data_IF_086985674579
#
_entry.id   IF_086985674579
#
_cell.length_a   1.000
_cell.length_b   1.000
_cell.length_c   1.000
_cell.angle_alpha   90.00
_cell.angle_beta   90.00
_cell.angle_gamma   90.00
#
_symmetry.space_group_name_H-M   'P 1'
#
loop_
_entity.id
_entity.type
_entity.pdbx_description
1 polymer ?
#
# COMPACT_ATOMS: atom_id res chain seq x y z
N UNK A 1 -23.58 9.99 -8.36
CA UNK A 1 -21.90 10.33 -8.23
C UNK A 1 -21.14 9.10 -7.92
N UNK A 2 -20.94 7.94 -8.89
CA UNK A 2 -20.00 7.14 -9.38
C UNK A 2 -18.07 7.58 -8.07
N UNK A 3 -18.68 7.62 -6.74
CA UNK A 3 -17.08 7.75 -6.14
C UNK A 3 -15.94 6.96 -6.24
N UNK A 4 -15.10 6.70 -6.57
CA UNK A 4 -14.18 5.87 -7.34
C UNK A 4 -12.73 6.60 -6.83
N UNK A 5 -12.27 5.51 -5.79
CA UNK A 5 -10.93 5.87 -5.08
C UNK A 5 -10.53 4.76 -4.92
N UNK A 6 -9.15 4.71 -4.61
CA UNK A 6 -7.78 3.74 -4.00
C UNK A 6 -7.81 4.31 -2.45
N UNK A 7 -7.38 3.05 -1.82
CA UNK A 7 -7.48 2.83 -0.36
C UNK A 7 -5.76 2.94 -0.38
N UNK A 8 -5.54 3.10 1.05
CA UNK A 8 -3.81 2.94 1.61
C UNK A 8 -3.66 2.24 2.34
N UNK A 9 -3.11 1.25 2.44
CA UNK A 9 -2.65 0.00 3.69
C UNK A 9 -0.89 0.36 3.88
N UNK A 10 -0.72 0.56 5.40
CA UNK A 10 0.81 0.99 5.30
C UNK A 10 0.79 0.99 6.80
N UNK A 11 2.40 0.70 7.45
CA UNK A 11 2.21 0.98 8.89
C UNK A 11 2.89 1.96 9.05
N UNK A 12 2.26 2.65 10.36
CA UNK A 12 2.02 3.96 11.01
C UNK A 12 3.49 4.28 11.52
N UNK A 13 4.01 3.26 11.83
CA UNK A 13 5.14 3.62 13.27
C UNK A 13 4.58 4.97 14.39
N UNK A 14 5.90 4.53 15.53
CA UNK A 14 5.39 5.31 16.07
C UNK A 14 5.20 7.27 16.06
N UNK A 15 5.46 7.96 15.33
CA UNK A 15 5.76 9.15 15.17
C UNK A 15 4.27 10.17 14.45
N UNK A 16 3.52 9.03 13.47
CA UNK A 16 2.53 9.61 12.42
C UNK A 16 0.79 9.88 13.24
N UNK A 17 1.42 11.00 14.43
CA UNK A 17 0.29 11.90 14.95
C UNK A 17 0.05 12.94 13.97
N UNK A 18 -1.15 13.50 13.60
CA UNK A 18 -1.85 14.27 13.42
C UNK A 18 -1.40 15.55 13.19
N UNK A 19 -0.39 16.27 12.44
CA UNK A 19 0.10 17.47 12.72
C UNK A 19 1.61 18.06 12.30
N UNK A 20 2.31 17.05 11.94
CA UNK A 20 3.38 17.45 11.05
C UNK A 20 2.51 18.47 9.81
N UNK A 21 3.79 19.66 9.69
CA UNK A 21 3.37 20.40 8.69
C UNK A 21 3.41 20.00 6.84
N UNK A 22 4.04 18.41 7.36
CA UNK A 22 4.36 17.57 6.02
C UNK A 22 3.84 16.10 5.97
N UNK A 23 3.42 15.47 4.73
CA UNK A 23 3.27 14.48 4.71
C UNK A 23 3.69 13.23 4.87
N UNK A 24 3.78 12.49 5.36
CA UNK A 24 4.53 11.59 5.54
C UNK A 24 4.97 10.80 4.16
N UNK A 25 5.89 10.22 4.07
CA UNK A 25 6.55 9.96 2.90
C UNK A 25 5.53 8.69 1.85
N UNK A 26 5.07 7.85 2.70
CA UNK A 26 4.15 6.48 2.31
C UNK A 26 3.45 7.24 1.63
N UNK A 27 2.74 8.24 2.22
CA UNK A 27 1.34 8.83 1.60
C UNK A 27 1.43 9.57 0.70
N UNK A 28 2.40 10.17 0.57
CA UNK A 28 2.90 11.35 -0.71
C UNK A 28 3.14 9.97 -2.12
N UNK A 29 3.50 8.63 -1.53
CA UNK A 29 4.26 8.14 -2.75
C UNK A 29 3.06 7.47 -3.53
N UNK A 30 1.70 7.39 -1.93
CA UNK A 30 0.64 6.72 -2.21
C UNK A 30 -0.62 7.59 -3.36
N UNK A 31 -0.51 9.11 -3.12
CA UNK A 31 -1.13 9.97 -4.08
C UNK A 31 -0.33 10.05 -5.55
N UNK A 32 0.78 9.44 -5.66
CA UNK A 32 1.46 10.07 -6.90
C UNK A 32 1.03 8.50 -7.41
N UNK A 33 1.09 7.37 -6.64
CA UNK A 33 0.87 6.07 -7.50
C UNK A 33 -1.17 6.33 -8.03
N UNK A 34 -1.75 6.56 -6.85
CA UNK A 34 -3.01 7.08 -6.80
C UNK A 34 -3.49 7.65 -8.59
N UNK A 35 -2.92 9.03 -8.83
CA UNK A 35 -3.01 9.92 -9.66
C UNK A 35 -2.24 9.34 -11.21
N UNK A 36 -1.23 8.78 -10.95
CA UNK A 36 -0.88 7.47 -11.93
C UNK A 36 -1.45 7.40 -12.83
N UNK A 37 -2.37 6.05 -11.83
CA UNK A 37 -3.47 5.30 -12.17
C UNK A 37 -4.52 6.17 -12.84
N UNK A 38 -5.02 7.47 -12.50
CA UNK A 38 -6.17 7.62 -13.14
C UNK A 38 -6.98 8.00 -12.27
N UNK A 39 -6.94 7.61 -10.73
CA UNK A 39 -7.70 8.09 -9.80
C UNK A 39 -7.60 9.32 -9.12
N UNK A 40 -8.45 10.23 -8.72
CA UNK A 40 -8.90 11.56 -8.29
C UNK A 40 -8.45 11.48 -6.44
N UNK A 41 -8.95 10.35 -6.02
CA UNK A 41 -9.19 9.79 -4.37
C UNK A 41 -8.48 8.88 -3.97
N UNK A 42 -7.86 9.27 -2.79
CA UNK A 42 -7.43 8.38 -2.00
C UNK A 42 -7.96 8.14 -0.43
N UNK A 43 -8.03 7.21 -0.18
CA UNK A 43 -8.31 7.26 1.13
C UNK A 43 -7.32 6.35 1.94
N UNK A 44 -7.33 7.57 3.19
CA UNK A 44 -5.76 7.33 4.69
C UNK A 44 -6.83 7.47 5.48
N UNK A 45 -6.46 6.22 6.17
CA UNK A 45 -7.02 5.85 8.05
C UNK A 45 -6.85 6.96 8.78
N UNK A 46 -5.48 7.35 8.62
CA UNK A 46 -4.41 8.95 9.24
C UNK A 46 -5.41 10.29 8.85
N UNK A 47 -6.12 10.18 7.95
CA UNK A 47 -6.32 11.26 7.92
C UNK A 47 -7.83 11.72 7.45
N UNK A 48 -8.50 10.44 6.70
CA UNK A 48 -9.87 10.24 6.52
C UNK A 48 -10.99 10.06 8.02
N UNK A 49 -10.13 9.65 9.05
CA UNK A 49 -10.79 8.96 10.18
C UNK A 49 -10.52 10.14 11.45
N UNK A 50 -11.53 10.25 11.89
CA UNK A 50 -11.43 11.68 12.84
C UNK A 50 -11.03 11.12 14.53
N UNK A 51 -9.78 11.16 14.73
CA UNK A 51 -8.97 10.24 15.98
C UNK A 51 -9.31 11.45 17.09
N UNK A 52 -10.02 12.31 17.21
CA UNK A 52 -10.06 12.88 18.33
C UNK A 52 -11.17 12.73 19.19
N UNK A 53 -12.14 11.95 18.66
CA UNK A 53 -13.68 11.45 19.09
C UNK A 53 -13.67 10.12 19.15
N UNK A 54 -13.31 9.28 20.50
CA UNK A 54 -13.25 8.24 20.48
C UNK A 54 -14.30 7.46 20.17
N UNK A 55 -15.43 7.81 19.80
CA UNK A 55 -16.48 7.11 19.97
C UNK A 55 -17.29 6.87 18.45
N UNK A 56 -16.70 8.15 17.50
CA UNK A 56 -16.85 8.30 16.44
C UNK A 56 -15.79 7.45 15.59
N UNK A 57 -14.84 7.49 15.93
CA UNK A 57 -13.54 6.62 16.00
C UNK A 57 -13.80 5.08 15.61
N UNK A 58 -14.31 5.08 16.71
CA UNK A 58 -14.88 3.06 17.19
C UNK A 58 -16.04 3.03 15.53
N UNK A 59 -16.86 3.81 15.25
CA UNK A 59 -17.95 3.33 14.51
C UNK A 59 -17.03 3.57 13.19
N UNK A 60 -16.39 3.97 12.83
CA UNK A 60 -15.31 4.89 11.73
C UNK A 60 -14.35 3.00 11.45
N UNK A 61 -13.90 2.59 12.85
CA UNK A 61 -13.02 1.64 12.63
C UNK A 61 -14.08 0.13 12.35
N UNK A 62 -15.59 0.03 12.82
CA UNK A 62 -16.44 -0.81 12.44
C UNK A 62 -16.87 -1.03 10.79
N UNK A 63 -16.10 0.48 10.35
CA UNK A 63 -16.72 0.01 8.79
C UNK A 63 -15.52 0.14 7.57
N UNK A 64 -14.53 -0.15 8.67
CA UNK A 64 -13.20 -0.43 7.49
C UNK A 64 -12.93 -1.59 6.33
N UNK A 65 -13.90 -2.41 6.73
CA UNK A 65 -14.23 -3.55 5.89
C UNK A 65 -15.28 -3.08 4.33
N UNK A 66 -16.15 -2.15 4.92
CA UNK A 66 -16.58 -1.52 3.65
C UNK A 66 -15.63 -0.51 2.97
N UNK A 67 -15.00 0.22 3.44
CA UNK A 67 -14.08 1.13 2.84
C UNK A 67 -13.17 0.25 1.80
N UNK A 68 -12.34 -0.80 2.12
CA UNK A 68 -11.43 -1.98 1.50
C UNK A 68 -12.06 -2.57 0.19
N UNK A 69 -13.55 -3.07 0.91
CA UNK A 69 -14.72 -3.46 -0.42
C UNK A 69 -14.87 -2.73 -1.09
N UNK A 70 -14.76 -1.44 -1.24
CA UNK A 70 -15.32 -0.46 -1.58
C UNK A 70 -14.68 0.17 -2.81
N UNK A 71 -13.35 0.33 -2.25
CA UNK A 71 -12.39 0.79 -3.65
C UNK A 71 -11.88 0.06 -4.77
N UNK A 72 -11.92 0.84 -5.34
CA UNK A 72 -11.47 0.10 -6.76
C UNK A 72 -9.92 -0.85 -6.51
N UNK A 73 -9.21 -0.49 -5.79
CA UNK A 73 -8.19 -1.08 -5.66
C UNK A 73 -7.29 -0.74 -4.21
N UNK A 74 -6.94 -1.32 -3.67
CA UNK A 74 -6.04 -0.81 -2.44
C UNK A 74 -4.23 -0.76 -2.52
N UNK A 75 -3.90 0.26 -2.67
CA UNK A 75 -2.09 0.36 -2.23
C UNK A 75 -1.54 -0.11 -1.26
N UNK A 76 -0.70 -1.17 -1.14
CA UNK A 76 -0.24 -2.13 0.54
C UNK A 76 1.26 -1.61 0.47
N UNK A 77 1.62 -0.99 0.59
CA UNK A 77 3.17 -0.56 1.46
C UNK A 77 3.80 -1.67 2.01
N UNK A 78 4.25 -2.73 1.88
CA UNK A 78 4.67 -4.03 2.38
C UNK A 78 5.91 -3.78 3.44
N UNK A 79 6.84 -3.34 1.84
CA UNK A 79 8.14 -3.11 2.78
C UNK A 79 8.52 -2.01 3.52
N UNK A 80 7.45 -1.08 3.99
CA UNK A 80 7.48 0.36 4.74
C UNK A 80 7.40 -0.38 6.35
N UNK A 81 8.11 0.00 7.25
CA UNK A 81 8.12 -0.32 8.24
C UNK A 81 7.24 0.61 9.01
N UNK A 82 7.30 2.01 8.40
CA UNK A 82 6.66 3.03 9.06
C UNK A 82 6.18 3.96 7.97
N UNK A 83 5.64 5.10 8.26
CA UNK A 83 4.79 5.97 7.03
C UNK A 83 6.02 6.99 6.37
N UNK A 84 7.05 6.72 6.61
CA UNK A 84 7.94 8.08 6.46
C UNK A 84 9.23 7.45 5.59
N UNK A 85 9.09 5.56 5.42
CA UNK A 85 9.51 5.01 4.81
C UNK A 85 9.55 5.75 3.16
N UNK A 86 8.32 5.09 2.62
CA UNK A 86 8.33 5.60 1.04
C UNK A 86 7.35 4.32 0.43
N UNK A 87 7.29 4.39 -0.64
CA UNK A 87 7.08 3.10 -1.52
C UNK A 87 7.87 2.84 -2.29
N UNK A 88 8.57 2.06 -2.53
CA UNK A 88 10.38 0.98 -3.33
C UNK A 88 10.07 1.67 -4.64
N UNK A 89 10.40 1.86 -5.62
CA UNK A 89 10.19 2.20 -6.72
C UNK A 89 9.23 3.18 -7.55
N UNK A 90 8.86 4.15 -6.77
CA UNK A 90 7.89 5.81 -6.77
C UNK A 90 8.89 6.50 -6.69
N UNK A 91 9.44 7.17 -5.39
CA UNK A 91 10.05 7.97 -5.11
C UNK A 91 11.85 7.27 -4.57
N UNK A 92 11.98 6.51 -4.10
CA UNK A 92 12.90 6.01 -3.75
C UNK A 92 13.47 4.48 -4.73
N UNK A 93 14.46 4.33 -4.91
CA UNK A 93 14.88 3.53 -6.11
C UNK A 93 15.24 2.21 -5.46
N UNK A 94 14.26 1.05 -6.20
CA UNK A 94 14.59 -0.15 -5.94
C UNK A 94 16.00 -0.69 -5.58
N UNK A 95 16.76 -1.21 -4.02
CA UNK A 95 18.10 -1.78 -3.85
C UNK A 95 18.69 -2.76 -4.59
N UNK A 96 17.72 -3.79 -4.74
CA UNK A 96 17.64 -4.96 -6.06
C UNK A 96 17.20 -4.51 -7.67
N UNK A 97 18.25 -4.45 -8.25
CA UNK A 97 18.30 -4.77 -9.77
C UNK A 97 17.90 -5.67 -10.01
N UNK A 98 17.44 -5.87 -11.18
CA UNK A 98 17.20 -7.38 -11.40
C UNK A 98 18.17 -7.83 -13.03
N UNK A 99 19.11 -8.73 -12.61
CA UNK A 99 20.00 -9.00 -13.67
C UNK A 99 19.40 -9.30 -14.80
N UNK A 100 19.66 -8.82 -16.03
CA UNK A 100 19.45 -8.91 -17.48
C UNK A 100 20.90 -8.96 -18.37
N UNK A 101 20.25 -10.45 -19.50
CA UNK A 101 21.32 -10.93 -20.01
C UNK A 101 20.83 -10.80 -20.91
N UNK A 102 21.69 -10.89 -22.41
CA UNK A 102 21.21 -10.72 -23.76
C UNK A 102 22.19 -12.13 -24.91
N UNK A 103 21.81 -12.87 -24.90
CA UNK A 103 22.33 -14.49 -25.43
C UNK A 103 21.85 -14.66 -26.82
N UNK A 104 22.21 -14.28 -27.35
CA UNK A 104 21.94 -14.83 -29.10
C UNK A 104 20.73 -14.15 -29.57
N UNK A 105 20.30 -13.17 -29.22
CA UNK A 105 19.06 -12.09 -29.16
C UNK A 105 18.18 -12.04 -28.05
N UNK A 106 18.51 -13.20 -27.65
CA UNK A 106 17.61 -13.18 -26.26
C UNK A 106 17.40 -12.79 -25.01
N UNK A 107 16.73 -11.82 -24.50
CA UNK A 107 16.54 -11.22 -23.12
C UNK A 107 16.48 -12.14 -21.88
N UNK A 108 17.46 -12.79 -21.83
CA UNK A 108 17.17 -13.44 -20.15
C UNK A 108 16.87 -12.45 -19.20
N UNK A 109 16.22 -12.84 -18.43
CA UNK A 109 15.97 -11.82 -16.88
C UNK A 109 15.46 -12.45 -15.87
N UNK A 110 16.45 -12.45 -14.88
CA UNK A 110 16.70 -13.50 -13.50
C UNK A 110 15.32 -12.88 -12.74
N UNK A 111 14.98 -13.74 -11.95
CA UNK A 111 14.39 -13.66 -11.05
C UNK A 111 14.43 -12.98 -9.98
N UNK A 112 13.81 -12.21 -9.44
CA UNK A 112 14.29 -11.42 -8.50
C UNK A 112 14.39 -11.98 -6.55
N UNK A 113 13.04 -12.48 -6.64
CA UNK A 113 12.48 -13.41 -5.57
C UNK A 113 11.33 -14.16 -5.46
N UNK A 114 10.82 -15.21 -4.78
CA UNK A 114 9.23 -15.09 -5.24
C UNK A 114 8.65 -14.53 -4.44
N UNK A 115 7.51 -13.78 -5.30
CA UNK A 115 7.10 -12.66 -4.65
C UNK A 115 6.38 -12.61 -3.54
N UNK A 116 5.50 -13.66 -2.70
CA UNK A 116 5.26 -13.85 -1.61
C UNK A 116 6.28 -13.75 -0.19
N UNK A 117 7.85 -14.25 -0.61
CA UNK A 117 8.36 -14.45 0.48
C UNK A 117 8.83 -13.11 1.38
N UNK A 118 8.62 -11.94 0.38
CA UNK A 118 8.69 -10.58 1.10
C UNK A 118 7.47 -9.94 1.52
N UNK A 119 6.18 -10.63 1.00
CA UNK A 119 4.74 -10.51 1.45
C UNK A 119 4.46 -11.12 2.98
N UNK A 120 4.91 -12.69 3.04
CA UNK A 120 5.14 -13.24 4.24
C UNK A 120 5.96 -12.79 5.14
N UNK A 121 6.94 -12.36 5.02
CA UNK A 121 7.72 -11.53 5.96
C UNK A 121 7.82 -10.59 6.88
N UNK A 122 6.40 -9.71 5.95
CA UNK A 122 7.08 -8.54 5.99
C UNK A 122 6.55 -8.01 7.56
N UNK A 123 6.52 -7.19 7.84
CA UNK A 123 5.84 -6.08 9.41
C UNK A 123 4.37 -6.41 9.77
N UNK A 124 4.02 -5.67 7.78
CA UNK A 124 2.66 -5.58 7.08
C UNK A 124 2.31 -6.67 7.68
N UNK A 125 2.55 -8.00 6.94
CA UNK A 125 1.56 -9.23 7.25
C UNK A 125 1.84 -10.17 8.84
N UNK A 126 2.25 -9.57 9.59
CA UNK A 126 2.50 -9.79 11.03
C UNK A 126 1.15 -9.00 12.20
N UNK A 127 0.47 -8.13 11.34
CA UNK A 127 -0.97 -7.08 12.10
C UNK A 127 -1.72 -7.91 12.00
N UNK A 128 -3.29 -7.77 12.99
CA UNK A 128 -3.67 -8.66 12.48
C UNK A 128 -4.80 -7.48 11.98
N UNK A 129 -5.06 -6.26 11.93
CA UNK A 129 -5.52 -5.06 11.18
C UNK A 129 -5.13 -4.94 10.01
N UNK A 130 -4.17 -5.51 9.06
CA UNK A 130 -3.53 -5.24 8.06
C UNK A 130 -4.00 -6.62 6.94
N UNK A 131 -4.69 -7.70 8.17
CA UNK A 131 -5.09 -8.57 7.67
C UNK A 131 -6.57 -8.33 7.03
N UNK A 132 -7.28 -7.87 7.97
CA UNK A 132 -8.89 -7.09 7.67
C UNK A 132 -8.54 -6.29 5.85
N UNK A 133 -7.76 -5.29 6.08
CA UNK A 133 -7.40 -4.44 5.06
C UNK A 133 -7.13 -5.59 3.79
N UNK A 134 -6.28 -6.10 3.55
CA UNK A 134 -5.98 -6.83 2.68
C UNK A 134 -7.08 -7.96 2.83
N UNK A 135 -7.88 -8.52 3.53
CA UNK A 135 -8.73 -9.85 3.41
C UNK A 135 -10.31 -9.04 2.37
N UNK A 136 -10.13 -7.55 2.55
CA UNK A 136 -11.76 -7.21 2.13
C UNK A 136 -11.17 -6.23 0.85
N UNK A 137 -10.12 -6.23 0.55
CA UNK A 137 -9.99 -5.63 -0.91
C UNK A 137 -9.87 -6.47 -1.81
N UNK A 138 -11.19 -6.26 -3.02
CA UNK A 138 -11.14 -7.07 -4.41
C UNK A 138 -9.67 -6.81 -5.28
N UNK A 139 -8.92 -5.59 -5.39
CA UNK A 139 -7.48 -5.82 -5.78
C UNK A 139 -6.75 -4.92 -4.78
N UNK A 140 -5.37 -6.01 -4.90
CA UNK A 140 -4.49 -5.25 -3.79
C UNK A 140 -3.31 -5.29 -4.96
N UNK A 141 -2.71 -3.55 -4.67
CA UNK A 141 -1.32 -3.52 -5.42
C UNK A 141 -0.25 -3.28 -3.95
N UNK A 142 0.73 -4.42 -4.06
CA UNK A 142 1.69 -4.62 -2.86
C UNK A 142 2.50 -4.07 -3.08
N UNK A 143 3.27 -3.14 -2.74
CA UNK A 143 4.47 -2.43 -2.85
C UNK A 143 5.68 -3.31 -1.57
N UNK A 144 6.23 -4.39 -2.86
CA UNK A 144 7.72 -5.26 -1.65
C UNK A 144 8.97 -4.44 -1.96
N UNK A 145 9.98 -4.56 -1.41
CA UNK A 145 11.49 -4.08 -1.75
C UNK A 145 11.63 -4.17 -3.30
N UNK A 146 11.64 -5.67 -3.38
CA UNK A 146 12.71 -5.73 -4.47
C UNK A 146 11.07 -5.55 -5.60
N UNK A 147 9.74 -5.93 -5.66
CA UNK A 147 8.86 -5.48 -6.67
C UNK A 147 7.45 -5.16 -6.58
N UNK A 148 6.51 -4.88 -7.48
CA UNK A 148 5.16 -4.56 -7.64
C UNK A 148 4.50 -5.95 -7.68
N UNK A 149 3.02 -6.00 -7.20
CA UNK A 149 2.47 -7.33 -7.18
C UNK A 149 1.30 -7.10 -7.36
N UNK A 150 0.47 -7.16 -8.13
CA UNK A 150 -0.86 -6.90 -8.41
C UNK A 150 -1.91 -8.49 -8.17
N UNK A 151 -2.35 -8.48 -6.88
CA UNK A 151 -3.39 -9.63 -6.25
C UNK A 151 -4.48 -9.52 -6.38
N UNK A 152 -5.20 -10.07 -7.59
CA UNK A 152 -6.80 -9.80 -7.89
C UNK A 152 -7.40 -10.96 -6.98
N UNK A 153 -8.51 -10.62 -6.11
CA UNK A 153 -9.14 -11.81 -5.79
C UNK A 153 -10.61 -12.02 -6.33
N UNK A 154 -10.38 -13.15 -7.37
CA UNK A 154 -11.61 -13.61 -8.01
C UNK A 154 -12.93 -13.80 -6.90
N UNK A 155 -13.84 -12.58 -6.77
CA UNK A 155 -15.03 -12.81 -5.98
C UNK A 155 -16.30 -13.34 -7.03
#
# INVERSE_FOLDING_TARGET
ADCSYVALSYVWGPDTRRGEKALPKTIEDAVNVTLSMGFDYLWVDALCIEQSVKEDMEKQLQQMDLVYRLAKLTIVAVASPDAHHGLSGITATRPNRQAQFEINGLRLTSIISRPWDEVDSSPWNSRGWTFQEGLFSTRCLLFTESQVILDCRHQ
#
